data_IF_275039246683
#
_entry.id   IF_275039246683
#
_cell.length_a   1.000
_cell.length_b   1.000
_cell.length_c   1.000
_cell.angle_alpha   90.00
_cell.angle_beta   90.00
_cell.angle_gamma   90.00
#
_symmetry.space_group_name_H-M   'P 1'
#
loop_
_entity.id
_entity.type
_entity.pdbx_description
1 polymer ?
#
# COMPACT_ATOMS: atom_id res chain seq x y z
N UNK A 1 23.69 -55.93 -25.77
CA UNK A 1 23.62 -55.92 -24.57
C UNK A 1 23.27 -54.63 -23.77
N UNK A 2 22.40 -54.59 -22.87
CA UNK A 2 22.08 -53.38 -22.37
C UNK A 2 23.04 -52.67 -21.63
N UNK A 3 23.47 -51.32 -21.67
CA UNK A 3 24.61 -50.41 -21.28
C UNK A 3 24.13 -50.63 -19.25
N UNK A 4 25.37 -50.33 -19.02
CA UNK A 4 26.23 -50.45 -17.51
C UNK A 4 26.87 -48.80 -17.35
N UNK A 5 26.26 -48.75 -16.10
CA UNK A 5 27.24 -47.13 -15.57
C UNK A 5 28.66 -47.26 -15.64
N UNK A 6 29.14 -48.11 -15.69
CA UNK A 6 30.46 -48.56 -16.13
C UNK A 6 30.53 -48.21 -17.08
N UNK A 7 30.53 -48.77 -18.15
CA UNK A 7 30.69 -48.59 -19.41
C UNK A 7 30.10 -47.15 -19.88
N UNK A 8 29.05 -46.56 -19.37
CA UNK A 8 29.35 -44.93 -19.50
C UNK A 8 30.07 -44.03 -19.45
N UNK A 9 30.51 -44.53 -18.50
CA UNK A 9 31.69 -43.64 -17.61
C UNK A 9 32.53 -43.78 -18.32
N UNK A 10 33.42 -44.79 -18.57
CA UNK A 10 34.72 -45.19 -19.18
C UNK A 10 34.65 -44.62 -20.70
N UNK A 11 32.59 -44.40 -21.26
CA UNK A 11 33.06 -44.31 -22.67
C UNK A 11 33.78 -42.67 -22.95
N UNK A 12 35.03 -43.19 -23.64
CA UNK A 12 35.66 -41.70 -24.77
C UNK A 12 34.83 -40.82 -25.82
N UNK A 13 35.43 -39.79 -25.98
CA UNK A 13 34.41 -38.89 -26.69
C UNK A 13 35.46 -39.46 -28.14
N UNK A 14 34.94 -39.24 -29.14
CA UNK A 14 35.57 -39.08 -30.63
C UNK A 14 35.23 -38.75 -31.57
N UNK A 15 36.05 -38.39 -32.91
CA UNK A 15 36.00 -37.59 -33.62
C UNK A 15 34.71 -37.28 -34.28
N UNK A 16 33.52 -38.21 -34.27
CA UNK A 16 31.89 -38.41 -34.37
C UNK A 16 31.69 -38.45 -33.39
N UNK A 17 30.36 -38.56 -33.65
CA UNK A 17 29.07 -38.69 -32.23
C UNK A 17 29.16 -40.23 -32.39
N UNK A 18 29.15 -40.80 -30.86
CA UNK A 18 29.24 -42.20 -31.13
C UNK A 18 27.93 -42.98 -30.18
N UNK A 19 26.96 -43.17 -31.23
CA UNK A 19 25.38 -43.93 -30.28
C UNK A 19 26.37 -45.34 -29.91
N UNK A 20 25.29 -45.38 -27.99
CA UNK A 20 25.62 -46.41 -27.45
C UNK A 20 24.29 -46.76 -27.27
N UNK A 21 23.94 -47.83 -27.43
CA UNK A 21 22.90 -48.58 -27.73
C UNK A 21 22.47 -49.34 -26.39
N UNK A 22 20.99 -48.71 -25.77
CA UNK A 22 20.65 -49.43 -24.15
C UNK A 22 19.46 -50.51 -24.83
N UNK A 23 18.61 -50.68 -25.53
CA UNK A 23 17.87 -51.85 -25.91
C UNK A 23 16.59 -50.48 -25.98
N UNK A 24 15.23 -51.13 -26.59
CA UNK A 24 14.17 -50.61 -26.50
C UNK A 24 13.62 -49.08 -27.38
N UNK A 25 14.72 -48.92 -28.28
CA UNK A 25 14.73 -47.54 -29.26
C UNK A 25 15.71 -46.37 -27.91
N UNK A 26 16.34 -46.91 -27.00
CA UNK A 26 16.81 -46.19 -25.72
C UNK A 26 18.95 -45.66 -26.12
N UNK A 27 19.05 -45.10 -26.33
CA UNK A 27 20.89 -44.66 -26.62
C UNK A 27 21.15 -43.46 -25.99
N UNK A 28 22.61 -43.83 -25.53
CA UNK A 28 23.16 -42.13 -25.25
C UNK A 28 24.32 -41.81 -26.15
N UNK A 29 23.95 -40.76 -26.86
CA UNK A 29 24.59 -40.22 -27.80
C UNK A 29 26.02 -39.27 -27.21
N UNK A 30 26.90 -39.79 -27.27
CA UNK A 30 28.48 -38.92 -26.75
C UNK A 30 28.83 -38.41 -28.06
N UNK A 31 28.80 -36.77 -28.07
CA UNK A 31 29.40 -36.21 -29.00
C UNK A 31 30.63 -35.92 -28.50
N UNK A 32 31.41 -35.27 -30.01
CA UNK A 32 32.75 -34.62 -29.85
C UNK A 32 33.54 -34.25 -29.20
N UNK A 33 32.38 -32.86 -28.57
CA UNK A 33 32.75 -32.13 -27.09
C UNK A 33 32.60 -32.55 -25.76
N UNK A 34 32.35 -34.07 -25.94
CA UNK A 34 32.44 -34.68 -24.76
C UNK A 34 30.87 -34.97 -23.77
N UNK A 35 29.62 -34.52 -24.50
CA UNK A 35 28.68 -34.40 -24.17
C UNK A 35 27.74 -35.08 -24.03
N UNK A 36 27.30 -35.92 -23.42
CA UNK A 36 26.19 -37.00 -23.45
C UNK A 36 24.76 -36.64 -23.05
N UNK A 37 24.20 -37.62 -24.40
CA UNK A 37 22.73 -37.05 -24.40
C UNK A 37 21.84 -38.83 -24.15
N UNK A 38 20.94 -38.29 -24.00
CA UNK A 38 20.18 -39.71 -23.74
C UNK A 38 19.10 -39.42 -24.85
N UNK A 39 19.22 -40.58 -26.05
CA UNK A 39 17.67 -40.05 -26.92
C UNK A 39 17.19 -41.36 -26.93
N UNK A 40 15.68 -41.47 -27.72
CA UNK A 40 14.89 -42.70 -27.85
C UNK A 40 14.57 -42.43 -28.82
N UNK A 41 15.07 -43.01 -29.83
CA UNK A 41 14.50 -43.58 -31.53
C UNK A 41 12.51 -44.56 -31.25
N UNK A 42 11.94 -43.93 -32.06
CA UNK A 42 10.40 -44.54 -32.31
C UNK A 42 9.88 -44.72 -33.17
N UNK A 43 8.68 -45.06 -33.51
CA UNK A 43 8.24 -44.88 -34.71
C UNK A 43 6.50 -44.62 -34.12
N UNK A 44 6.11 -43.68 -34.98
CA UNK A 44 4.57 -43.47 -35.26
C UNK A 44 4.27 -42.07 -36.40
N UNK A 45 2.85 -43.29 -36.28
CA UNK A 45 2.15 -42.57 -37.75
C UNK A 45 3.24 -43.40 -38.45
N UNK A 46 3.50 -44.14 -38.64
CA UNK A 46 4.60 -44.54 -40.23
C UNK A 46 6.06 -44.11 -40.15
N UNK A 47 6.44 -42.53 -39.31
CA UNK A 47 7.34 -41.63 -38.87
C UNK A 47 8.36 -42.00 -38.42
N UNK A 48 9.76 -42.16 -38.47
CA UNK A 48 10.57 -42.40 -37.24
C UNK A 48 11.15 -40.96 -36.82
N UNK A 49 10.78 -41.04 -35.45
CA UNK A 49 10.97 -39.68 -34.90
C UNK A 49 12.19 -39.69 -33.42
N UNK A 50 12.54 -38.97 -32.77
CA UNK A 50 13.69 -38.94 -31.90
C UNK A 50 13.12 -37.86 -30.87
N UNK A 51 12.81 -38.63 -29.59
CA UNK A 51 12.77 -37.85 -28.46
C UNK A 51 14.28 -37.30 -27.26
N UNK A 52 14.05 -36.32 -27.20
CA UNK A 52 15.24 -36.17 -26.21
C UNK A 52 15.15 -36.46 -24.75
N UNK A 53 15.35 -37.30 -23.87
CA UNK A 53 15.04 -37.89 -22.92
C UNK A 53 16.01 -36.78 -21.28
N UNK A 54 17.42 -36.78 -21.68
CA UNK A 54 17.78 -35.68 -20.92
C UNK A 54 19.12 -35.68 -21.16
N UNK A 55 20.41 -35.10 -20.41
CA UNK A 55 21.84 -35.25 -20.57
C UNK A 55 22.45 -36.02 -19.36
N UNK A 56 23.62 -37.12 -19.54
CA UNK A 56 23.87 -37.68 -18.80
C UNK A 56 25.35 -36.25 -17.89
N UNK A 57 25.10 -36.62 -16.93
CA UNK A 57 24.92 -37.29 -15.70
C UNK A 57 23.57 -36.39 -15.51
N UNK A 58 23.34 -35.67 -14.98
CA UNK A 58 21.85 -34.89 -14.43
C UNK A 58 20.81 -35.91 -14.77
N UNK A 59 20.85 -37.02 -15.81
CA UNK A 59 19.63 -37.86 -15.85
C UNK A 59 20.51 -39.19 -15.72
N UNK A 60 20.60 -40.04 -15.02
CA UNK A 60 20.80 -41.00 -14.86
C UNK A 60 20.66 -42.19 -15.97
N UNK A 61 21.37 -43.37 -16.06
CA UNK A 61 20.75 -44.86 -16.83
C UNK A 61 19.20 -45.06 -16.49
N UNK A 62 19.21 -45.12 -14.94
CA UNK A 62 17.86 -45.16 -14.65
C UNK A 62 16.68 -44.73 -14.51
N UNK A 63 16.88 -43.85 -14.56
CA UNK A 63 16.12 -42.49 -15.15
C UNK A 63 15.76 -42.59 -16.07
N UNK A 64 16.69 -42.32 -17.16
CA UNK A 64 16.31 -42.63 -18.56
C UNK A 64 15.65 -43.94 -19.08
N UNK A 65 15.81 -44.94 -18.66
CA UNK A 65 15.00 -46.15 -18.95
C UNK A 65 13.55 -45.75 -18.22
N UNK A 66 13.22 -45.51 -17.00
CA UNK A 66 12.06 -44.99 -16.82
C UNK A 66 11.09 -44.29 -17.76
N UNK A 67 12.08 -43.20 -18.10
CA UNK A 67 11.49 -42.05 -19.35
C UNK A 67 11.10 -42.80 -20.58
N UNK A 68 11.86 -43.54 -21.02
CA UNK A 68 11.82 -44.73 -21.80
C UNK A 68 10.23 -45.53 -21.80
N UNK A 69 10.09 -45.82 -20.68
CA UNK A 69 8.82 -46.93 -20.29
C UNK A 69 7.36 -45.92 -20.18
N UNK A 70 7.43 -44.18 -19.79
CA UNK A 70 6.61 -43.83 -20.15
C UNK A 70 6.68 -43.44 -20.86
N UNK A 71 7.24 -42.85 -22.13
CA UNK A 71 7.29 -43.04 -23.59
C UNK A 71 6.39 -43.33 -24.37
N UNK A 72 6.94 -44.59 -24.01
CA UNK A 72 6.35 -46.41 -24.52
C UNK A 72 4.74 -46.77 -24.18
N UNK A 73 4.56 -46.43 -23.07
CA UNK A 73 3.01 -45.76 -22.38
C UNK A 73 2.43 -44.78 -23.47
N UNK A 74 2.70 -44.11 -23.59
CA UNK A 74 2.08 -43.15 -24.77
C UNK A 74 1.53 -43.16 -25.86
N UNK A 75 2.88 -44.21 -26.60
CA UNK A 75 2.83 -44.59 -27.81
C UNK A 75 1.79 -45.68 -27.88
N UNK A 76 1.93 -46.65 -26.53
CA UNK A 76 0.55 -47.75 -26.66
C UNK A 76 -0.73 -47.07 -26.26
N UNK A 77 -1.06 -46.17 -26.02
CA UNK A 77 -2.06 -44.96 -26.17
C UNK A 77 -2.18 -44.82 -27.38
N UNK A 78 -1.94 -44.63 -28.12
CA UNK A 78 -2.01 -43.79 -29.28
C UNK A 78 -1.21 -42.32 -29.36
N UNK A 79 -0.53 -42.01 -28.54
CA UNK A 79 -0.02 -40.10 -28.05
C UNK A 79 1.39 -40.33 -28.87
N UNK A 80 1.82 -39.45 -29.57
CA UNK A 80 2.99 -39.09 -29.90
C UNK A 80 3.61 -38.28 -28.30
N UNK A 81 4.46 -39.19 -28.26
CA UNK A 81 5.51 -38.80 -26.95
C UNK A 81 6.10 -37.31 -27.11
N UNK A 82 6.49 -36.83 -28.00
CA UNK A 82 6.93 -35.76 -28.55
C UNK A 82 6.18 -34.38 -28.74
N UNK A 83 4.80 -34.45 -29.17
CA UNK A 83 4.13 -33.77 -28.88
C UNK A 83 3.55 -33.50 -28.04
N UNK A 84 2.94 -34.60 -27.08
CA UNK A 84 2.56 -34.62 -25.70
C UNK A 84 3.69 -33.44 -24.80
N UNK A 85 5.03 -33.69 -25.09
CA UNK A 85 6.21 -33.15 -24.37
C UNK A 85 5.98 -31.41 -24.88
N UNK A 86 6.04 -31.53 -26.29
CA UNK A 86 5.46 -30.17 -26.64
C UNK A 86 4.21 -29.37 -25.86
N UNK A 87 3.29 -29.79 -25.92
CA UNK A 87 1.93 -29.46 -25.25
C UNK A 87 2.52 -29.31 -23.59
N UNK A 88 2.94 -30.18 -22.78
CA UNK A 88 2.72 -29.61 -21.75
C UNK A 88 4.13 -28.78 -21.19
N UNK A 89 4.97 -28.59 -22.47
CA UNK A 89 5.75 -27.02 -22.12
C UNK A 89 4.90 -25.85 -22.62
N UNK A 90 4.42 -25.87 -23.26
CA UNK A 90 3.30 -25.11 -24.10
C UNK A 90 2.68 -24.67 -22.92
N UNK A 91 1.86 -25.72 -22.31
CA UNK A 91 0.91 -25.45 -20.98
C UNK A 91 1.50 -24.76 -19.85
N UNK A 92 2.75 -25.51 -19.03
CA UNK A 92 3.54 -24.86 -18.29
C UNK A 92 4.07 -23.22 -18.63
N UNK A 93 4.11 -22.95 -19.73
CA UNK A 93 4.41 -21.51 -20.53
C UNK A 93 3.21 -20.66 -19.84
N UNK A 94 1.62 -21.33 -20.39
CA UNK A 94 0.87 -20.19 -20.20
C UNK A 94 0.18 -20.16 -19.11
N UNK A 95 0.49 -21.35 -18.18
CA UNK A 95 0.58 -21.56 -16.64
C UNK A 95 1.29 -20.33 -16.12
N UNK A 96 2.54 -20.23 -16.37
CA UNK A 96 3.57 -19.10 -15.69
C UNK A 96 2.97 -17.77 -16.12
N UNK A 97 3.03 -17.33 -17.51
CA UNK A 97 2.28 -16.17 -18.14
C UNK A 97 0.90 -15.81 -17.47
N UNK A 98 0.49 -16.61 -16.70
CA UNK A 98 -1.29 -16.48 -16.24
C UNK A 98 -1.07 -16.57 -14.58
N UNK A 99 0.08 -16.51 -13.88
CA UNK A 99 0.53 -16.67 -12.17
C UNK A 99 -0.31 -15.11 -11.98
N UNK A 100 -0.24 -15.44 -10.75
CA UNK A 100 -1.15 -14.24 -10.08
C UNK A 100 -0.01 -13.19 -10.11
N UNK A 101 1.13 -12.97 -9.65
CA UNK A 101 1.70 -12.08 -9.86
C UNK A 101 2.17 -11.10 -11.11
N UNK A 102 2.22 -12.36 -12.31
CA UNK A 102 1.76 -11.58 -13.58
C UNK A 102 0.91 -10.69 -13.51
N UNK A 103 -0.24 -11.26 -13.81
CA UNK A 103 -1.63 -10.29 -13.80
C UNK A 103 -1.84 -9.05 -12.39
N UNK A 104 -1.12 -9.57 -11.48
CA UNK A 104 -1.25 -8.14 -10.46
C UNK A 104 -0.37 -7.33 -10.67
N UNK A 105 0.83 -7.76 -11.36
CA UNK A 105 1.89 -6.53 -11.94
C UNK A 105 1.33 -5.77 -13.00
N UNK A 106 0.52 -6.47 -14.25
CA UNK A 106 -0.01 -5.74 -15.36
C UNK A 106 -1.29 -4.99 -14.83
N UNK A 107 -1.88 -5.67 -13.99
CA UNK A 107 -2.86 -4.62 -13.36
C UNK A 107 -2.72 -3.16 -12.57
N UNK A 108 -1.49 -4.05 -11.95
CA UNK A 108 -0.96 -2.60 -10.80
C UNK A 108 -0.22 -1.26 -12.22
N UNK A 109 0.23 -2.17 -13.39
CA UNK A 109 0.90 -1.15 -14.24
C UNK A 109 -0.31 -0.19 -15.17
N UNK A 110 -1.27 -0.73 -15.40
CA UNK A 110 -2.00 0.09 -16.06
C UNK A 110 -3.02 1.07 -15.09
N UNK A 111 -3.11 0.51 -13.84
CA UNK A 111 -4.25 1.32 -12.73
C UNK A 111 -3.36 2.75 -12.25
N UNK A 112 -2.17 2.12 -11.56
CA UNK A 112 -1.50 3.35 -10.92
C UNK A 112 -1.03 4.63 -11.19
N UNK A 113 -0.62 4.53 -12.45
CA UNK A 113 -1.11 6.58 -12.71
C UNK A 113 -2.38 6.91 -11.94
N UNK A 114 -3.44 6.17 -11.91
CA UNK A 114 -4.57 7.50 -11.53
C UNK A 114 -4.64 7.37 -9.77
N UNK A 115 -3.94 6.96 -8.93
CA UNK A 115 -3.57 6.67 -7.75
C UNK A 115 -2.46 7.83 -7.39
N UNK A 116 -2.57 8.33 -6.07
CA UNK A 116 -1.60 9.40 -5.49
C UNK A 116 -0.33 8.04 -5.02
N UNK A 117 0.74 8.27 -5.65
CA UNK A 117 1.90 7.81 -5.12
C UNK A 117 2.00 6.75 -4.25
N UNK A 118 1.66 7.10 -2.58
CA UNK A 118 2.12 6.95 -1.07
C UNK A 118 0.38 6.13 -1.33
N UNK A 119 -0.40 6.12 -2.05
CA UNK A 119 -1.27 5.01 -2.11
C UNK A 119 -1.05 3.61 -2.94
N UNK A 120 -0.48 3.48 -4.31
CA UNK A 120 0.10 2.87 -5.15
C UNK A 120 1.11 2.68 -4.54
N UNK A 121 2.35 2.57 -3.90
CA UNK A 121 3.28 2.29 -3.06
C UNK A 121 3.08 1.02 -2.19
N UNK A 122 2.02 1.68 -1.11
CA UNK A 122 1.00 0.77 -0.33
C UNK A 122 0.39 -0.60 -0.65
N UNK A 123 0.14 -0.40 -1.98
CA UNK A 123 -0.86 -1.47 -2.69
C UNK A 123 0.56 -2.47 -3.09
N UNK A 124 2.00 -2.24 -4.12
CA UNK A 124 2.49 -2.93 -4.49
C UNK A 124 2.69 -4.00 -3.45
N UNK A 125 3.76 -2.68 -2.60
CA UNK A 125 4.04 -3.36 -0.94
C UNK A 125 3.55 -4.42 -0.63
N UNK A 126 2.13 -4.31 -0.25
CA UNK A 126 1.33 -4.87 0.44
C UNK A 126 1.35 -6.30 -0.36
N UNK A 127 1.41 -6.57 -1.62
CA UNK A 127 1.24 -7.65 -2.53
C UNK A 127 2.74 -8.15 -2.66
N UNK A 128 3.45 -7.69 -2.54
CA UNK A 128 4.91 -8.37 -2.90
C UNK A 128 5.22 -9.03 -1.60
N UNK A 129 4.59 -8.20 -0.55
CA UNK A 129 5.64 -8.55 1.25
C UNK A 129 4.66 -10.00 1.44
N UNK A 130 3.60 -9.79 1.28
CA UNK A 130 2.36 -10.50 2.10
C UNK A 130 1.36 -11.43 1.13
N UNK A 131 1.59 -11.08 -0.35
CA UNK A 131 0.44 -12.19 -1.46
C UNK A 131 1.57 -12.87 -2.11
N UNK A 132 2.20 -12.43 -2.57
CA UNK A 132 3.45 -12.86 -4.11
C UNK A 132 4.15 -13.81 -3.49
N UNK A 133 4.45 -13.88 -2.11
CA UNK A 133 5.34 -15.43 -1.65
C UNK A 133 4.47 -16.77 -1.76
N UNK A 134 3.17 -16.68 -1.27
CA UNK A 134 2.00 -17.94 -1.14
C UNK A 134 1.34 -17.77 -2.37
N UNK A 135 0.80 -16.74 -3.23
CA UNK A 135 -0.12 -17.16 -4.36
C UNK A 135 0.84 -16.52 -6.14
N UNK A 136 1.83 -15.84 -5.86
CA UNK A 136 2.15 -15.23 -6.50
C UNK A 136 2.50 -15.97 -7.98
N UNK A 137 3.22 -17.14 -7.83
CA UNK A 137 3.71 -18.13 -9.23
C UNK A 137 2.32 -19.09 -9.35
N UNK A 138 1.33 -18.98 -8.40
CA UNK A 138 -0.06 -19.96 -8.99
C UNK A 138 -0.68 -19.33 -10.29
N UNK A 139 -1.26 -19.90 -11.01
CA UNK A 139 -2.14 -19.87 -12.06
C UNK A 139 -3.18 -18.78 -11.74
N UNK A 140 -3.32 -17.90 -11.90
CA UNK A 140 -4.76 -17.17 -11.26
C UNK A 140 -5.94 -17.75 -10.99
N UNK A 141 -6.35 -18.63 -12.54
CA UNK A 141 -7.61 -19.28 -12.27
C UNK A 141 -7.88 -20.35 -11.69
N UNK A 142 -6.84 -20.80 -10.91
CA UNK A 142 -6.67 -22.42 -10.17
C UNK A 142 -6.68 -21.85 -8.90
N UNK A 143 -6.43 -20.32 -8.08
CA UNK A 143 -6.63 -20.25 -6.73
C UNK A 143 -8.13 -20.03 -6.16
N UNK A 144 -7.86 -20.51 -4.90
CA UNK A 144 -9.50 -20.74 -4.12
C UNK A 144 -9.93 -20.10 -3.87
N UNK A 145 -10.47 -19.60 -2.80
CA UNK A 145 -10.89 -18.59 -1.89
C UNK A 145 -10.00 -19.12 -0.29
N UNK A 146 -10.24 -20.50 0.01
CA UNK A 146 -9.47 -20.83 1.13
C UNK A 146 -7.76 -20.89 1.10
N UNK A 147 -7.78 -21.04 -0.37
CA UNK A 147 -6.06 -20.51 -0.36
C UNK A 147 -6.05 -18.92 0.01
N UNK A 148 -6.37 -18.07 -0.30
CA UNK A 148 -6.68 -16.79 -0.27
C UNK A 148 -6.72 -16.86 1.55
N UNK A 149 -7.91 -17.40 2.21
CA UNK A 149 -8.56 -16.90 3.28
C UNK A 149 -6.90 -17.02 4.49
N UNK A 150 -6.33 -18.64 4.13
CA UNK A 150 -4.66 -18.82 4.59
C UNK A 150 -4.03 -17.96 4.72
N UNK A 151 -3.66 -16.74 3.37
CA UNK A 151 -2.75 -15.67 3.34
C UNK A 151 -3.61 -14.46 4.27
N UNK A 152 -4.60 -14.41 4.23
CA UNK A 152 -5.05 -13.08 5.00
C UNK A 152 -5.32 -13.52 5.97
N UNK A 153 -5.44 -14.74 6.95
CA UNK A 153 -5.28 -14.98 8.37
C UNK A 153 -3.88 -14.70 8.69
N UNK A 154 -2.56 -15.46 7.98
CA UNK A 154 -1.79 -15.38 8.49
C UNK A 154 -1.05 -13.44 8.46
N UNK A 155 -1.65 -12.89 7.99
CA UNK A 155 -1.64 -11.14 8.04
C UNK A 155 -2.28 -10.38 9.12
N UNK A 156 -3.28 -10.96 9.29
CA UNK A 156 -4.27 -11.07 10.72
C UNK A 156 -3.60 -11.48 11.67
N UNK A 157 -2.98 -12.56 11.91
CA UNK A 157 -2.22 -13.19 12.99
C UNK A 157 -1.04 -12.29 13.39
N UNK A 158 -0.55 -11.53 12.61
CA UNK A 158 0.86 -10.37 13.28
C UNK A 158 0.10 -9.03 14.26
N UNK A 159 -1.26 -9.31 14.06
CA UNK A 159 -1.81 -8.04 14.55
C UNK A 159 -2.98 -6.61 14.07
N UNK A 160 -2.43 -7.05 12.41
CA UNK A 160 -2.79 -6.22 11.30
C UNK A 160 -3.97 -6.98 10.78
N UNK A 161 -5.10 -6.46 10.65
CA UNK A 161 -6.33 -6.70 10.85
C UNK A 161 -6.83 -6.32 9.37
N UNK A 162 -6.72 -4.77 9.83
CA UNK A 162 -7.36 -4.05 8.60
C UNK A 162 -6.40 -4.11 7.64
N UNK A 163 -4.93 -4.68 7.60
CA UNK A 163 -3.88 -4.60 6.12
C UNK A 163 -4.41 -6.04 5.41
N UNK A 164 -5.12 -6.78 6.43
CA UNK A 164 -5.76 -8.32 5.79
C UNK A 164 -6.77 -8.08 5.08
N UNK A 165 -7.63 -7.52 6.14
CA UNK A 165 -8.43 -6.51 5.08
C UNK A 165 -8.57 -6.03 3.17
N UNK A 166 -7.86 -4.91 3.47
CA UNK A 166 -6.87 -4.50 2.03
C UNK A 166 -6.27 -5.43 1.31
N UNK A 167 -5.74 -6.28 1.38
CA UNK A 167 -4.69 -6.92 0.91
C UNK A 167 -6.04 -8.01 -0.03
N UNK A 168 -7.04 -8.54 0.84
CA UNK A 168 -8.17 -9.21 0.01
C UNK A 168 -8.95 -8.18 -0.77
N UNK A 169 -8.89 -7.38 -0.39
CA UNK A 169 -9.60 -6.27 -1.50
C UNK A 169 -8.71 -6.34 -2.61
N UNK A 170 -7.20 -5.77 -2.52
CA UNK A 170 -6.11 -6.01 -3.74
C UNK A 170 -6.41 -7.22 -4.73
N UNK A 171 -6.39 -8.41 -4.26
CA UNK A 171 -6.65 -9.74 -4.59
C UNK A 171 -8.08 -9.57 -5.93
N UNK A 172 -9.20 -9.05 -5.09
CA UNK A 172 -10.48 -9.40 -5.83
C UNK A 172 -10.20 -8.20 -6.63
N UNK A 173 -9.35 -7.31 -6.70
CA UNK A 173 -9.40 -6.45 -8.02
C UNK A 173 -8.29 -6.75 -8.72
N UNK A 174 -7.61 -7.75 -8.94
CA UNK A 174 -6.42 -8.43 -9.77
C UNK A 174 -7.10 -9.31 -9.96
N UNK A 175 -8.12 -10.36 -9.24
CA UNK A 175 -9.00 -11.36 -10.20
C UNK A 175 -9.93 -10.86 -10.81
N UNK A 176 -11.08 -9.67 -10.57
CA UNK A 176 -11.75 -9.00 -11.05
C UNK A 176 -10.76 -8.52 -13.13
N UNK A 177 -9.57 -7.68 -12.57
CA UNK A 177 -9.01 -7.82 -13.80
C UNK A 177 -8.37 -9.00 -15.08
N UNK A 178 -8.20 -10.38 -13.83
CA UNK A 178 -8.04 -11.44 -14.75
C UNK A 178 -9.02 -12.21 -15.48
N UNK A 179 -10.54 -11.45 -14.85
CA UNK A 179 -12.03 -11.60 -15.28
C UNK A 179 -12.21 -11.35 -16.59
N UNK A 180 -11.81 -9.38 -16.75
CA UNK A 180 -11.58 -8.75 -17.56
C UNK A 180 -10.91 -9.39 -18.66
N UNK A 181 -9.68 -9.87 -18.63
CA UNK A 181 -8.84 -10.12 -19.68
C UNK A 181 -9.15 -11.80 -19.96
N UNK A 182 -10.04 -12.48 -19.85
CA UNK A 182 -10.26 -14.04 -19.76
C UNK A 182 -9.41 -14.91 -19.69
N UNK A 183 -8.40 -14.23 -18.34
CA UNK A 183 -7.64 -15.34 -17.45
C UNK A 183 -8.07 -15.92 -16.68
N UNK A 184 -9.04 -15.40 -15.88
CA UNK A 184 -10.31 -16.53 -15.14
C UNK A 184 -11.59 -15.67 -15.23
N UNK A 185 -12.45 -17.10 -14.16
CA UNK A 185 -13.86 -17.26 -14.56
C UNK A 185 -14.40 -16.05 -13.74
N UNK A 186 -13.75 -16.46 -11.85
CA UNK A 186 -14.46 -15.92 -11.04
C UNK A 186 -13.30 -15.32 -10.10
N UNK A 187 -14.45 -14.40 -9.42
CA UNK A 187 -13.44 -13.33 -8.17
C UNK A 187 -13.71 -14.42 -6.86
N UNK A 188 -12.73 -15.20 -6.50
CA UNK A 188 -12.97 -15.96 -5.05
C UNK A 188 -13.08 -15.14 -3.59
N UNK A 189 -12.48 -13.91 -3.63
CA UNK A 189 -12.62 -12.97 -2.28
C UNK A 189 -13.58 -12.76 -1.87
N UNK A 190 -15.05 -12.74 -2.80
CA UNK A 190 -16.37 -12.45 -1.94
C UNK A 190 -17.04 -13.60 -1.13
N UNK A 191 -16.35 -14.62 -1.31
CA UNK A 191 -16.57 -16.02 -0.75
C UNK A 191 -16.19 -15.95 0.44
N UNK A 192 -15.31 -15.27 1.00
CA UNK A 192 -14.23 -14.95 2.73
C UNK A 192 -15.56 -13.80 3.23
N UNK A 193 -16.34 -13.39 2.50
CA UNK A 193 -17.36 -12.37 3.77
C UNK A 193 -17.43 -12.79 5.14
N UNK A 194 -17.19 -12.52 6.39
CA UNK A 194 -17.21 -12.80 7.26
C UNK A 194 -16.37 -13.62 8.11
N UNK A 195 -15.47 -14.85 7.12
CA UNK A 195 -14.38 -15.13 7.17
C UNK A 195 -13.27 -14.72 8.13
N UNK A 196 -13.15 -13.69 8.05
CA UNK A 196 -12.34 -12.51 8.89
C UNK A 196 -13.30 -12.08 9.87
N UNK A 197 -12.47 -11.49 11.14
CA UNK A 197 -13.15 -10.55 12.05
C UNK A 197 -13.23 -9.29 11.56
N UNK A 198 -14.59 -8.46 11.95
CA UNK A 198 -14.41 -6.84 11.33
C UNK A 198 -13.13 -6.09 11.73
N UNK A 199 -12.79 -5.43 10.75
CA UNK A 199 -11.73 -4.59 11.07
C UNK A 199 -12.14 -2.88 11.88
N UNK A 200 -12.09 -3.00 13.54
CA UNK A 200 -12.82 -2.21 13.79
C UNK A 200 -11.69 -0.94 13.87
N UNK A 201 -12.28 0.26 13.40
CA UNK A 201 -11.28 1.61 13.00
C UNK A 201 -11.34 1.97 14.25
N UNK A 202 -10.25 2.43 15.27
CA UNK A 202 -9.84 3.06 16.18
C UNK A 202 -10.04 4.56 15.70
N UNK A 203 -10.52 5.46 16.30
CA UNK A 203 -10.57 6.47 16.19
C UNK A 203 -9.12 7.13 16.44
N UNK A 204 -8.85 8.42 16.11
CA UNK A 204 -7.35 9.08 16.48
C UNK A 204 -7.50 9.46 17.50
N UNK A 205 -6.76 9.36 18.77
CA UNK A 205 -6.86 9.58 19.93
C UNK A 205 -6.50 11.50 20.06
N UNK A 206 -7.64 11.48 20.76
CA UNK A 206 -8.01 13.51 20.53
C UNK A 206 -8.26 14.04 22.76
N UNK A 207 -7.56 14.91 23.35
CA UNK A 207 -7.59 15.35 24.10
C UNK A 207 -8.86 16.07 23.53
N UNK A 208 -10.36 16.43 24.71
CA UNK A 208 -11.76 17.36 24.76
C UNK A 208 -11.44 17.84 26.42
N UNK A 209 -11.00 17.37 26.94
CA UNK A 209 -10.85 18.22 28.37
C UNK A 209 -10.43 19.79 28.06
N UNK A 210 -10.90 20.73 28.39
CA UNK A 210 -10.11 21.70 28.22
C UNK A 210 -8.76 21.83 29.18
N UNK A 211 -9.01 21.57 30.35
CA UNK A 211 -7.91 21.61 31.36
C UNK A 211 -6.77 20.81 30.91
N UNK A 212 -7.10 19.95 30.54
CA UNK A 212 -6.13 18.90 29.47
C UNK A 212 -5.64 19.26 28.35
N UNK A 213 -6.01 20.15 27.68
CA UNK A 213 -6.03 20.93 26.59
C UNK A 213 -4.89 21.80 26.89
N UNK A 214 -5.02 22.85 28.47
CA UNK A 214 -4.12 23.52 29.01
C UNK A 214 -2.86 23.11 28.99
N UNK A 215 -3.15 21.86 29.70
CA UNK A 215 -1.69 21.27 29.89
C UNK A 215 -0.37 21.16 28.73
N UNK A 216 -1.41 20.44 27.96
CA UNK A 216 -0.94 20.21 26.65
C UNK A 216 -0.02 21.42 26.17
N UNK A 217 -0.86 22.32 25.71
CA UNK A 217 -0.67 23.43 25.33
C UNK A 217 0.25 24.43 25.65
N UNK A 218 0.65 24.56 27.05
CA UNK A 218 1.93 24.74 28.01
C UNK A 218 3.09 23.67 27.46
N UNK A 219 2.78 22.19 27.79
CA UNK A 219 3.88 21.70 27.50
C UNK A 219 4.29 21.78 25.88
N UNK A 220 3.42 21.88 24.91
CA UNK A 220 3.87 22.58 23.29
C UNK A 220 4.83 23.58 23.78
N UNK A 221 4.55 24.43 24.40
CA UNK A 221 5.33 25.86 24.47
C UNK A 221 6.45 25.47 25.61
N UNK A 222 6.98 24.65 25.78
CA UNK A 222 7.86 24.47 26.85
C UNK A 222 8.96 23.32 25.72
N UNK A 223 7.96 22.91 24.47
CA UNK A 223 8.51 21.92 23.93
C UNK A 223 10.10 22.21 23.17
N UNK A 224 11.18 21.80 23.47
CA UNK A 224 12.46 21.88 23.37
C UNK A 224 13.22 21.48 21.72
N UNK A 225 12.92 21.76 20.87
CA UNK A 225 13.25 20.53 19.23
C UNK A 225 13.65 21.87 18.18
N UNK A 226 13.45 22.03 16.82
CA UNK A 226 14.35 22.71 16.24
C UNK A 226 13.01 23.74 15.83
N UNK A 227 13.06 25.25 15.61
CA UNK A 227 11.97 26.12 15.43
C UNK A 227 10.85 25.93 14.56
N UNK A 228 11.05 25.19 13.71
CA UNK A 228 10.05 25.23 12.52
C UNK A 228 9.22 24.03 13.39
N UNK A 229 9.63 23.02 14.26
CA UNK A 229 8.60 21.98 14.59
C UNK A 229 8.02 22.63 15.86
N UNK A 230 8.89 23.30 16.18
CA UNK A 230 8.14 24.21 17.54
C UNK A 230 6.99 25.38 17.06
N UNK A 231 7.14 26.24 15.42
CA UNK A 231 5.83 26.50 14.96
C UNK A 231 5.00 25.85 14.65
N UNK A 232 5.00 24.25 13.92
CA UNK A 232 4.35 23.56 13.89
C UNK A 232 3.24 22.78 14.28
N UNK A 233 4.18 22.70 15.57
CA UNK A 233 3.12 22.55 16.72
C UNK A 233 2.35 23.25 17.42
N UNK A 234 3.02 24.46 17.63
CA UNK A 234 1.66 25.45 17.73
C UNK A 234 0.48 25.91 16.95
N UNK A 235 0.82 25.42 15.55
CA UNK A 235 0.03 26.18 14.76
C UNK A 235 -0.73 25.01 14.25
N UNK A 236 -0.57 23.34 14.94
CA UNK A 236 -1.57 22.03 14.56
C UNK A 236 -2.77 22.62 15.04
N UNK A 237 -2.99 22.70 16.73
CA UNK A 237 -4.33 22.95 17.27
C UNK A 237 -5.13 24.29 16.88
N UNK A 238 -4.39 25.64 16.55
CA UNK A 238 -4.96 26.87 16.14
C UNK A 238 -5.56 26.61 14.68
N UNK A 239 -4.90 25.86 13.75
CA UNK A 239 -5.08 25.42 12.52
C UNK A 239 -6.35 23.98 11.98
N UNK A 240 -5.84 23.32 13.36
CA UNK A 240 -6.38 22.22 12.80
C UNK A 240 -7.05 21.45 11.89
N UNK A 241 -6.10 21.91 10.41
CA UNK A 241 -5.72 21.14 9.35
C UNK A 241 -5.21 19.47 8.97
N UNK A 242 -5.76 18.95 7.90
CA UNK A 242 -4.42 17.75 7.83
C UNK A 242 -3.21 17.81 8.29
N UNK A 243 -2.72 17.14 9.02
CA UNK A 243 -1.38 17.14 9.46
C UNK A 243 -0.54 17.47 8.35
N UNK A 244 -1.19 16.55 7.05
CA UNK A 244 -0.29 16.30 5.75
C UNK A 244 -0.44 17.72 5.30
N UNK A 245 -1.60 18.68 4.90
CA UNK A 245 -1.32 19.90 4.77
C UNK A 245 -0.69 21.01 5.22
N UNK A 246 -0.71 21.02 7.06
CA UNK A 246 0.12 21.70 7.66
C UNK A 246 1.29 21.69 7.21
N UNK A 247 2.36 20.13 7.15
CA UNK A 247 3.37 20.33 7.34
C UNK A 247 3.78 20.55 5.75
N UNK A 248 3.24 20.61 4.78
CA UNK A 248 3.34 20.44 3.30
C UNK A 248 2.62 22.23 2.87
N UNK A 249 2.68 23.15 3.99
CA UNK A 249 2.05 24.49 3.70
C UNK A 249 3.38 25.16 3.12
N UNK A 250 3.46 26.14 2.20
CA UNK A 250 3.83 26.82 1.49
C UNK A 250 3.64 28.15 1.30
N UNK A 251 5.10 28.92 1.39
CA UNK A 251 4.87 30.20 1.88
C UNK A 251 4.21 31.14 0.50
N UNK A 252 3.69 30.77 -0.75
CA UNK A 252 3.36 31.20 -2.02
C UNK A 252 1.21 31.15 -1.65
N UNK A 253 1.36 30.25 -0.43
CA UNK A 253 -0.20 29.82 -0.28
C UNK A 253 -0.55 30.70 0.93
N UNK A 254 0.28 31.69 1.51
CA UNK A 254 0.30 32.61 2.41
C UNK A 254 0.01 34.33 2.20
N UNK A 255 -1.54 34.59 2.62
CA UNK A 255 -2.02 36.22 1.76
C UNK A 255 -2.10 37.15 3.43
N UNK A 256 -1.30 37.02 3.54
CA UNK A 256 -0.83 37.72 5.01
C UNK A 256 -1.68 39.28 5.46
N UNK A 257 -1.85 40.25 3.94
CA UNK A 257 -2.83 41.19 4.24
C UNK A 257 -3.99 40.62 4.38
N UNK A 258 -5.00 39.99 3.84
CA UNK A 258 -5.71 39.10 4.04
C UNK A 258 -6.34 38.60 5.00
N UNK A 259 -5.12 37.72 5.78
CA UNK A 259 -5.26 36.89 7.04
C UNK A 259 -5.44 35.40 6.36
N UNK A 260 -5.18 34.87 5.26
CA UNK A 260 -5.69 33.59 4.75
C UNK A 260 -5.06 32.42 3.96
N UNK A 261 -4.92 31.25 4.33
CA UNK A 261 -4.03 30.61 3.64
C UNK A 261 -4.79 29.74 2.69
N UNK A 262 -4.71 29.69 1.54
CA UNK A 262 -5.24 29.21 0.10
C UNK A 262 -4.20 27.79 0.02
N UNK A 263 -5.00 26.92 0.12
CA UNK A 263 -3.92 25.70 -0.66
C UNK A 263 -5.18 24.82 -1.40
N UNK A 264 -4.39 23.71 -2.05
CA UNK A 264 -5.28 22.63 -2.86
C UNK A 264 -5.29 21.24 -2.17
N UNK A 265 -6.67 20.82 -1.83
CA UNK A 265 -6.30 19.59 -1.20
C UNK A 265 -6.46 18.31 -2.13
N UNK A 266 -5.47 17.36 -1.85
CA UNK A 266 -5.37 16.80 -2.52
C UNK A 266 -6.09 15.42 -2.59
N UNK A 267 -6.68 15.20 -1.35
CA UNK A 267 -7.57 13.76 -1.15
C UNK A 267 -9.18 14.42 -1.63
N UNK A 268 -9.63 15.57 -1.28
CA UNK A 268 -10.22 15.66 -2.43
C UNK A 268 -10.58 16.35 -3.31
N UNK A 269 -9.69 16.81 -4.40
CA UNK A 269 -9.38 18.02 -5.67
C UNK A 269 -9.94 18.90 -5.50
N UNK A 270 -9.95 19.84 -3.97
CA UNK A 270 -10.90 21.44 -4.31
C UNK A 270 -9.82 21.85 -3.61
N UNK A 271 -9.93 23.65 -4.14
CA UNK A 271 -9.24 24.46 -3.36
C UNK A 271 -9.84 24.71 -1.78
N UNK A 272 -9.35 25.00 -1.07
CA UNK A 272 -9.58 25.15 0.79
C UNK A 272 -9.05 26.43 1.10
N UNK A 273 -9.66 27.50 1.72
CA UNK A 273 -8.97 28.40 2.03
C UNK A 273 -9.34 28.51 3.74
N UNK A 274 -8.34 29.26 4.81
CA UNK A 274 -8.23 28.95 5.66
C UNK A 274 -8.08 30.09 6.59
N UNK A 275 -9.24 31.28 7.08
CA UNK A 275 -8.99 32.09 8.18
C UNK A 275 -7.75 31.69 8.57
N UNK A 276 -6.85 32.77 9.19
CA UNK A 276 -5.89 32.95 9.67
C UNK A 276 -6.04 34.04 11.14
N UNK A 277 -5.72 33.49 12.46
CA UNK A 277 -5.91 34.35 13.50
C UNK A 277 -4.48 35.04 13.15
N UNK A 278 -5.12 35.84 14.62
CA UNK A 278 -3.59 37.05 14.87
C UNK A 278 -2.45 36.05 15.18
N UNK A 279 -2.87 35.19 16.17
CA UNK A 279 -1.99 34.23 16.93
C UNK A 279 -1.33 33.74 15.84
N UNK A 280 -2.06 32.68 14.60
CA UNK A 280 -1.50 32.49 13.33
C UNK A 280 -0.40 33.21 12.86
N UNK A 281 -0.88 34.19 12.81
CA UNK A 281 0.23 35.58 11.96
C UNK A 281 1.34 35.73 12.28
N UNK A 282 1.23 35.90 14.18
CA UNK A 282 2.62 36.01 14.51
C UNK A 282 3.41 35.52 14.52
N UNK A 283 3.05 33.76 14.74
CA UNK A 283 3.99 32.54 14.47
C UNK A 283 4.28 32.53 12.92
N UNK A 284 3.61 32.24 12.37
CA UNK A 284 4.03 32.65 10.89
C UNK A 284 5.17 33.70 10.20
N UNK A 285 5.10 34.85 11.17
CA UNK A 285 5.73 36.35 10.79
C UNK A 285 7.60 35.70 11.31
N UNK A 286 7.24 35.35 12.58
CA UNK A 286 8.47 35.00 13.63
C UNK A 286 9.33 33.67 12.49
N UNK A 287 8.70 33.02 12.19
CA UNK A 287 8.95 31.88 10.99
C UNK A 287 9.73 32.58 9.98
N UNK A 288 9.30 33.56 8.88
CA UNK A 288 9.55 33.97 8.06
C UNK A 288 10.87 34.11 7.72
N UNK A 289 11.45 34.86 8.83
CA UNK A 289 12.90 34.81 8.50
C UNK A 289 14.20 33.40 8.12
N UNK A 290 13.14 32.91 8.82
CA UNK A 290 13.92 31.38 8.33
C UNK A 290 14.24 30.54 7.39
N UNK A 291 12.38 30.30 6.95
CA UNK A 291 12.28 29.67 6.15
C UNK A 291 11.47 30.04 4.65
N UNK A 292 11.72 31.51 5.11
CA UNK A 292 10.32 32.24 3.76
C UNK A 292 11.63 32.45 2.76
N UNK A 293 12.65 32.27 2.54
CA UNK A 293 13.43 32.10 1.16
C UNK A 293 13.27 30.83 0.54
N UNK A 294 12.57 29.75 1.12
CA UNK A 294 12.12 28.81 0.40
C UNK A 294 10.50 28.32 0.16
N UNK A 295 10.46 27.25 -0.17
CA UNK A 295 9.26 27.09 -0.70
C UNK A 295 8.29 26.45 0.71
N UNK A 296 8.40 25.36 1.56
CA UNK A 296 8.28 24.89 2.40
C UNK A 296 8.18 25.73 3.92
N UNK A 297 6.82 26.34 4.23
CA UNK A 297 7.28 27.22 6.09
C UNK A 297 7.68 26.33 6.62
N UNK A 298 7.59 24.97 6.73
CA UNK A 298 7.82 23.83 7.54
C UNK A 298 9.36 22.75 6.89
N UNK A 299 10.63 23.48 6.35
CA UNK A 299 11.47 22.81 5.50
C UNK A 299 11.92 21.86 6.45
N UNK A 300 12.02 20.40 5.51
CA UNK A 300 13.12 19.34 6.31
C UNK A 300 14.35 19.47 6.78
N UNK A 301 14.55 18.91 8.21
CA UNK A 301 16.16 19.27 8.46
C UNK A 301 17.41 18.58 7.73
N UNK A 302 17.28 17.48 7.39
CA UNK A 302 18.09 16.88 6.22
C UNK A 302 18.17 17.79 4.84
N UNK A 303 17.30 18.16 4.43
CA UNK A 303 16.85 18.28 3.28
C UNK A 303 15.53 19.30 3.32
N UNK A 304 16.24 20.72 2.71
CA UNK A 304 15.19 21.97 3.10
C UNK A 304 14.49 22.21 1.38
N UNK A 305 14.66 21.45 0.35
CA UNK A 305 13.50 21.46 -0.86
C UNK A 305 12.80 20.07 -0.26
N UNK A 306 12.24 19.88 0.97
CA UNK A 306 11.89 18.63 1.07
C UNK A 306 10.43 19.07 1.85
N UNK A 307 9.22 19.28 2.46
CA UNK A 307 8.84 19.47 3.99
C UNK A 307 9.07 18.85 4.36
N UNK A 308 9.21 18.96 6.21
CA UNK A 308 9.16 18.31 7.76
C UNK A 308 8.23 16.95 7.35
N UNK A 309 8.95 15.96 7.72
CA UNK A 309 8.51 14.60 8.06
C UNK A 309 7.15 14.57 8.54
N UNK A 310 5.82 13.25 7.79
CA UNK A 310 5.12 13.16 8.68
C UNK A 310 4.74 12.73 10.18
N UNK A 311 5.76 12.29 10.01
CA UNK A 311 5.65 11.66 11.52
C UNK A 311 6.42 13.07 12.49
N UNK A 312 6.70 14.23 12.22
CA UNK A 312 7.32 14.73 13.37
C UNK A 312 6.31 15.37 14.23
N UNK A 313 5.35 15.87 14.26
CA UNK A 313 4.20 16.32 15.18
C UNK A 313 4.84 15.17 16.59
N UNK A 314 3.75 13.93 15.74
CA UNK A 314 3.71 12.80 16.49
C UNK A 314 4.88 12.52 17.51
N UNK A 315 6.50 12.70 17.00
CA UNK A 315 7.68 12.35 17.41
C UNK A 315 7.33 13.25 18.20
N UNK A 316 7.26 14.36 18.41
CA UNK A 316 7.22 15.75 19.44
C UNK A 316 6.18 15.74 20.22
N UNK A 317 5.14 14.87 20.20
CA UNK A 317 4.34 14.91 20.92
C UNK A 317 4.65 13.29 22.18
N UNK A 318 5.28 12.69 21.73
CA UNK A 318 5.95 11.66 22.22
C UNK A 318 7.15 11.85 23.22
N UNK A 319 7.91 13.09 22.82
CA UNK A 319 8.99 13.24 23.53
C UNK A 319 8.58 14.36 24.51
N UNK A 320 7.23 14.79 24.76
CA UNK A 320 6.75 15.78 26.13
C UNK A 320 6.06 14.98 26.75
N UNK A 321 6.12 13.31 26.32
CA UNK A 321 5.36 12.33 27.20
C UNK A 321 3.89 11.87 26.83
N UNK A 322 3.50 12.56 25.66
CA UNK A 322 2.39 12.32 25.35
C UNK A 322 1.98 11.25 24.65
N UNK A 323 1.02 10.03 25.55
CA UNK A 323 0.95 8.80 24.48
C UNK A 323 -0.23 9.07 22.86
N UNK A 324 0.45 8.85 22.02
CA UNK A 324 0.10 9.05 20.57
C UNK A 324 -1.02 7.65 20.21
N UNK A 325 -1.50 7.03 20.86
CA UNK A 325 -2.58 6.30 20.48
C UNK A 325 -3.50 6.31 21.62
N UNK A 326 -3.41 7.00 22.90
CA UNK A 326 -4.45 6.68 23.77
C UNK A 326 -4.67 8.71 23.48
N UNK A 327 -4.11 9.35 24.21
CA UNK A 327 -4.09 10.87 24.08
C UNK A 327 -4.26 11.82 23.05
N UNK A 328 -3.58 12.00 22.71
CA UNK A 328 -3.29 13.27 21.08
C UNK A 328 -2.51 12.66 20.09
N UNK A 329 -2.95 12.62 19.45
CA UNK A 329 -1.80 12.54 17.58
C UNK A 329 -2.06 14.02 17.21
N UNK A 330 -1.23 14.21 15.93
CA UNK A 330 -1.31 15.50 15.05
C UNK A 330 -2.50 15.19 14.20
N UNK A 331 -3.28 14.37 14.22
CA UNK A 331 -4.73 13.92 13.79
C UNK A 331 -5.81 14.37 14.32
N UNK A 332 -5.66 14.32 15.87
CA UNK A 332 -6.58 14.53 16.94
C UNK A 332 -6.58 15.89 17.32
N UNK A 333 -5.84 16.81 17.03
CA UNK A 333 -6.01 18.10 16.69
C UNK A 333 -7.28 18.42 16.27
N UNK A 334 -7.64 18.04 15.16
CA UNK A 334 -9.06 18.46 14.43
C UNK A 334 -10.26 17.90 15.19
N UNK A 335 -10.07 16.60 15.51
CA UNK A 335 -11.18 16.30 16.94
C UNK A 335 -11.44 16.93 17.89
N UNK A 336 -10.35 17.19 18.73
CA UNK A 336 -9.98 18.48 19.46
C UNK A 336 -10.79 19.85 19.01
N UNK A 337 -10.49 20.18 18.07
CA UNK A 337 -11.13 21.36 17.48
C UNK A 337 -12.49 21.45 17.58
N UNK A 338 -13.08 20.37 16.67
CA UNK A 338 -14.77 19.79 16.15
C UNK A 338 -15.25 20.00 17.04
N UNK A 339 -15.16 18.96 18.72
CA UNK A 339 -15.88 19.08 19.56
C UNK A 339 -15.87 20.19 20.45
N UNK A 340 -14.87 20.79 20.75
CA UNK A 340 -14.49 22.06 21.91
C UNK A 340 -15.28 22.99 21.06
N UNK A 341 -15.33 23.39 20.06
CA UNK A 341 -16.28 24.41 19.11
C UNK A 341 -17.21 24.42 18.96
N UNK A 342 -17.64 23.00 19.05
CA UNK A 342 -19.44 22.38 19.06
C UNK A 342 -19.60 22.85 20.53
N UNK A 343 -19.13 22.40 21.68
CA UNK A 343 -19.32 22.08 23.00
C UNK A 343 -19.40 22.73 23.53
N UNK A 344 -18.11 23.81 23.86
CA UNK A 344 -17.60 24.87 24.53
C UNK A 344 -18.43 25.65 24.21
N UNK A 345 -17.90 26.17 22.81
CA UNK A 345 -17.95 28.01 22.16
C UNK A 345 -19.44 27.60 21.28
N UNK A 346 -19.95 26.48 21.14
CA UNK A 346 -21.71 26.21 20.74
C UNK A 346 -21.26 27.08 19.25
N UNK A 347 -20.58 26.75 17.95
CA UNK A 347 -20.09 27.01 16.88
C UNK A 347 -20.98 26.18 16.15
N UNK A 348 -21.83 26.81 15.04
CA UNK A 348 -22.52 25.75 14.09
C UNK A 348 -21.82 24.79 13.50
N UNK A 349 -22.18 23.60 13.28
CA UNK A 349 -21.82 22.69 12.98
C UNK A 349 -21.28 22.73 11.55
N UNK A 350 -22.16 23.23 10.89
CA UNK A 350 -21.46 23.88 9.40
C UNK A 350 -20.58 24.54 9.02
N UNK A 351 -20.34 25.80 10.23
CA UNK A 351 -19.23 26.24 9.77
C UNK A 351 -18.12 25.16 10.22
N UNK A 352 -18.01 24.42 11.42
CA UNK A 352 -16.89 23.83 11.38
C UNK A 352 -16.69 23.14 10.48
N UNK A 353 -17.63 21.74 9.84
CA UNK A 353 -16.97 21.32 8.82
C UNK A 353 -16.59 21.53 7.79
N UNK A 354 -16.88 22.54 7.29
CA UNK A 354 -16.42 23.52 6.05
C UNK A 354 -14.33 24.10 6.46
N UNK A 355 -14.80 24.68 7.58
CA UNK A 355 -13.30 24.86 8.16
C UNK A 355 -12.15 22.97 8.28
N UNK A 356 -12.95 22.24 8.01
CA UNK A 356 -12.31 20.83 8.49
C UNK A 356 -12.11 20.45 6.99
N UNK A 357 -12.52 21.05 5.73
CA UNK A 357 -12.35 20.53 4.48
C UNK A 357 -13.53 19.15 4.68
N UNK A 358 -14.78 19.62 4.72
CA UNK A 358 -15.21 18.53 5.00
C UNK A 358 -16.38 18.46 3.65
N UNK A 359 -16.61 17.11 3.58
CA UNK A 359 -18.20 17.23 2.46
C UNK A 359 -19.81 17.50 3.46
N UNK A 360 -20.23 18.88 3.13
CA UNK A 360 -21.34 18.95 4.12
C UNK A 360 -22.55 18.46 3.19
N UNK A 361 -23.46 17.46 3.83
CA UNK A 361 -24.06 16.98 3.68
C UNK A 361 -25.51 17.83 3.25
N UNK A 362 -25.95 18.71 2.03
CA UNK A 362 -27.20 19.50 1.89
C UNK A 362 -28.02 18.59 0.90
N UNK A 363 -29.00 18.98 1.82
CA UNK A 363 -30.31 17.72 0.80
C UNK A 363 -30.76 18.65 -0.55
N UNK A 364 -30.22 19.60 -0.90
CA UNK A 364 -30.09 20.41 -2.34
C UNK A 364 -29.06 20.46 -3.46
N UNK A 365 -27.83 19.16 -2.66
CA UNK A 365 -26.95 19.10 -3.11
C UNK A 365 -25.94 20.06 -3.40
N UNK A 366 -24.75 19.67 -3.70
CA UNK A 366 -23.56 20.95 -3.92
C UNK A 366 -23.45 21.71 -4.87
N UNK A 367 -24.66 21.63 -5.90
CA UNK A 367 -24.58 22.17 -7.03
C UNK A 367 -25.56 23.65 -6.93
N UNK A 368 -26.24 23.48 -5.83
CA UNK A 368 -26.71 24.44 -5.17
C UNK A 368 -26.05 25.75 -3.91
N UNK A 369 -25.67 24.43 -3.31
CA UNK A 369 -25.14 25.63 -1.99
C UNK A 369 -23.76 25.36 -2.14
N UNK A 370 -23.00 26.99 -2.84
CA UNK A 370 -21.60 27.69 -2.63
C UNK A 370 -21.91 28.51 -1.47
N UNK A 371 -21.85 28.18 -0.85
CA UNK A 371 -21.93 28.91 0.65
C UNK A 371 -20.48 28.34 1.13
N UNK A 372 -19.49 29.12 1.56
CA UNK A 372 -18.05 29.26 1.90
C UNK A 372 -17.94 28.83 3.61
N UNK A 373 -19.46 30.06 4.31
CA UNK A 373 -19.66 30.71 5.69
C UNK A 373 -17.94 31.58 5.86
N UNK A 374 -17.59 32.47 5.09
CA UNK A 374 -16.02 32.73 5.26
C UNK A 374 -15.93 34.01 6.37
N UNK A 375 -16.87 34.77 6.62
CA UNK A 375 -17.16 35.66 7.44
C UNK A 375 -17.13 34.87 8.74
N UNK A 376 -18.08 34.18 8.69
CA UNK A 376 -18.17 33.35 10.52
C UNK A 376 -17.10 32.47 10.59
N UNK A 377 -16.45 32.09 9.64
CA UNK A 377 -15.41 31.31 10.00
C UNK A 377 -13.87 32.07 10.68
N UNK A 378 -13.82 33.36 9.88
CA UNK A 378 -12.99 34.31 10.01
C UNK A 378 -13.34 34.64 11.93
N UNK A 379 -14.35 34.75 12.30
CA UNK A 379 -14.96 34.75 13.37
C UNK A 379 -14.95 33.95 14.46
N UNK A 380 -15.29 32.78 14.14
CA UNK A 380 -14.87 31.28 14.76
C UNK A 380 -13.40 31.00 14.85
N UNK A 381 -12.21 31.30 13.69
CA UNK A 381 -10.82 30.82 13.89
C UNK A 381 -10.10 31.97 14.79
N UNK A 382 -10.78 33.10 15.20
CA UNK A 382 -10.18 33.68 15.63
C UNK A 382 -10.79 33.79 17.40
N UNK A 383 -11.99 33.43 17.62
CA UNK A 383 -12.55 33.00 19.10
C UNK A 383 -11.91 31.62 19.34
N UNK A 384 -11.65 30.97 18.50
CA UNK A 384 -11.06 29.38 19.22
C UNK A 384 -9.62 29.45 19.25
N UNK A 385 -8.90 30.60 18.63
CA UNK A 385 -7.04 31.13 19.28
C UNK A 385 -7.49 31.80 20.68
N UNK A 386 -8.45 32.77 20.45
CA UNK A 386 -8.54 33.17 21.78
C UNK A 386 -8.78 32.79 22.96
N UNK A 387 -9.51 31.51 22.65
CA UNK A 387 -9.93 29.93 23.75
C UNK A 387 -8.54 29.34 24.08
N UNK A 388 -7.79 29.11 23.13
CA UNK A 388 -7.03 28.28 23.47
C UNK A 388 -5.59 29.14 24.23
N UNK A 389 -5.85 30.16 24.03
CA UNK A 389 -4.70 31.11 25.16
C UNK A 389 -5.17 31.14 26.47
N UNK A 390 -6.33 31.51 26.48
CA UNK A 390 -6.90 31.61 28.11
C UNK A 390 -6.91 30.22 28.49
N UNK A 391 -6.84 29.04 27.94
CA UNK A 391 -7.03 27.27 28.61
C UNK A 391 -5.51 27.33 28.79
N UNK A 392 -4.62 28.08 27.91
CA UNK A 392 -3.04 27.96 28.58
C UNK A 392 -2.71 28.85 29.56
N UNK A 393 -3.51 29.97 29.79
CA UNK A 393 -3.00 30.71 30.94
C UNK A 393 -3.58 30.15 31.91
N UNK A 394 -4.36 29.11 31.98
CA UNK A 394 -5.10 28.24 33.28
C UNK A 394 -6.12 29.03 33.55
N UNK A 395 -6.39 30.26 32.79
CA UNK A 395 -7.71 30.91 33.75
C UNK A 395 -9.13 29.77 33.88
N UNK A 396 -9.97 30.12 34.33
CA UNK A 396 -11.67 29.57 34.64
C UNK A 396 -12.24 29.56 33.79
N UNK A 397 -11.89 28.96 32.71
CA UNK A 397 -13.65 29.06 31.50
C UNK A 397 -14.50 29.42 32.07
N UNK A 398 -15.17 30.20 32.17
CA UNK A 398 -16.46 30.17 32.69
C UNK A 398 -17.28 30.08 31.23
N UNK A 399 -18.46 29.00 31.25
CA UNK A 399 -19.07 29.04 29.89
C UNK A 399 -19.84 30.59 29.95
N UNK A 400 -20.01 31.19 28.67
CA UNK A 400 -20.46 32.27 28.27
C UNK A 400 -22.02 32.25 28.39
N UNK A 401 -22.42 31.04 28.39
CA UNK A 401 -23.72 30.86 28.91
C UNK A 401 -24.05 30.19 30.13
N UNK A 402 -24.69 30.63 31.07
CA UNK A 402 -25.14 30.09 32.09
C UNK A 402 -26.16 28.87 32.04
N UNK A 403 -26.27 28.01 32.52
CA UNK A 403 -27.15 27.52 32.83
C UNK A 403 -28.08 28.26 32.97
N UNK A 404 -29.33 28.57 32.58
CA UNK A 404 -30.95 28.77 33.00
C UNK A 404 -31.11 27.82 33.80
N UNK A 405 -31.25 27.94 34.92
CA UNK A 405 -31.99 27.12 35.63
C UNK A 405 -33.25 26.95 35.21
#
# INVERSE_FOLDING_TARGET
MALTDTAIRTAKPGPKAKKMADGGGLYLLINPNGSRWWRFDYRFGGKRKTLSMGVYPTVTLAEARERREQARKLLANGVDPSEHKKAQKAASQVRAANSFEVVAREWFKEHHRNWAKSHADKIIQRLEKDVFPWLGGRPVAEITAPEILIVLRRIAGRGTLDTAHRAGGNCSQVFRYAIATGRAERDPVPDLRGALPPARGKNFAALTDPAKVGELLRAMDAFNGTFPVQCALRLAPLLFVRPGELRQAQWDDIDFDKAEWRYFVTKTKTEHLVPLSRQVIAILRDLQPLSGTGQFIFPGGRDPKRAMSDAAINAALRRMGFNTQTEITAHGFRAMARTILAEELHQRPEVIEHQLAHAVPDALGSAYNRTKFLKERRTMMQLWADYLDKLKAGADVVPLHGKTA
#
